data_IF_693140220355
#
_entry.id   IF_693140220355
#
_cell.length_a   1.000
_cell.length_b   1.000
_cell.length_c   1.000
_cell.angle_alpha   90.00
_cell.angle_beta   90.00
_cell.angle_gamma   90.00
#
_symmetry.space_group_name_H-M   'P 1'
#
loop_
_entity.id
_entity.type
_entity.pdbx_description
1 polymer ?
#
# COMPACT_ATOMS: atom_id res chain seq x y z
N UNK A 1 2.81 0.52 -37.79
CA UNK A 1 2.94 -0.45 -37.15
C UNK A 1 3.76 -0.22 -36.14
N UNK A 2 2.64 -0.78 -34.86
CA UNK A 2 2.90 -0.61 -33.23
C UNK A 2 4.68 -1.40 -33.23
N UNK A 3 5.55 -1.08 -32.47
CA UNK A 3 6.46 -1.84 -32.56
C UNK A 3 6.67 -2.23 -31.24
N UNK A 4 6.72 -3.74 -31.37
CA UNK A 4 6.57 -4.79 -30.67
C UNK A 4 7.01 -3.96 -28.64
N UNK A 5 8.12 -3.46 -28.50
CA UNK A 5 8.37 -2.47 -27.18
C UNK A 5 6.98 -1.70 -26.94
N UNK A 6 6.69 -0.92 -27.86
CA UNK A 6 5.36 0.15 -27.53
C UNK A 6 4.20 -0.82 -27.10
N UNK A 7 3.83 -1.88 -28.02
CA UNK A 7 2.84 -2.98 -27.58
C UNK A 7 2.70 -3.30 -25.94
N UNK A 8 3.85 -3.76 -25.65
CA UNK A 8 4.58 -3.86 -24.05
C UNK A 8 4.07 -3.12 -23.24
N UNK A 9 4.75 -2.04 -23.49
CA UNK A 9 4.60 -0.95 -22.55
C UNK A 9 3.18 -0.18 -22.42
N UNK A 10 2.20 -0.41 -23.11
CA UNK A 10 0.78 -0.41 -22.98
C UNK A 10 -0.02 -1.34 -22.44
N UNK A 11 0.36 -2.71 -22.63
CA UNK A 11 -0.21 -4.00 -22.31
C UNK A 11 0.12 -4.07 -20.32
N UNK A 12 1.76 -3.38 -20.38
CA UNK A 12 2.22 -3.10 -19.01
C UNK A 12 1.38 -2.08 -18.01
N UNK A 13 1.18 -0.96 -18.89
CA UNK A 13 0.06 -0.14 -18.37
C UNK A 13 -1.12 -0.20 -18.50
N UNK A 14 -1.93 -1.27 -19.40
CA UNK A 14 -3.01 -1.88 -18.82
C UNK A 14 -3.57 -2.45 -17.69
N UNK A 15 -2.49 -3.75 -17.49
CA UNK A 15 -2.47 -4.46 -16.76
C UNK A 15 -1.96 -3.93 -15.45
N UNK A 16 -1.35 -2.94 -15.14
CA UNK A 16 -1.97 -2.10 -14.12
C UNK A 16 -2.61 -0.97 -13.55
N UNK A 17 -2.99 -0.25 -14.75
CA UNK A 17 -4.51 0.30 -13.99
C UNK A 17 -5.68 -0.61 -13.93
N UNK A 18 -5.94 -1.67 -14.77
CA UNK A 18 -6.41 -3.05 -14.14
C UNK A 18 -6.49 -3.97 -12.60
N UNK A 19 -5.32 -3.60 -12.36
CA UNK A 19 -4.72 -4.47 -11.06
C UNK A 19 -5.46 -2.94 -10.19
N UNK A 20 -4.94 -2.17 -10.45
CA UNK A 20 -5.02 -0.60 -9.23
C UNK A 20 -6.66 -0.54 -9.00
N UNK A 21 -7.64 -0.58 -10.56
CA UNK A 21 -8.70 -0.60 -10.69
C UNK A 21 -9.59 -1.43 -9.96
N UNK A 22 -9.30 -3.07 -10.27
CA UNK A 22 -9.83 -3.72 -9.43
C UNK A 22 -9.55 -3.53 -7.72
N UNK A 23 -8.29 -3.84 -7.12
CA UNK A 23 -7.76 -3.79 -5.74
C UNK A 23 -8.17 -2.42 -5.14
N UNK A 24 -8.48 -1.00 -5.77
CA UNK A 24 -9.30 -0.23 -5.33
C UNK A 24 -11.01 -0.23 -4.96
N UNK A 25 -11.36 -1.43 -6.16
CA UNK A 25 -13.13 -1.52 -6.05
C UNK A 25 -13.05 -2.52 -4.78
N UNK A 26 -12.20 -3.38 -4.48
CA UNK A 26 -12.05 -4.34 -3.85
C UNK A 26 -12.41 -3.93 -2.29
N UNK A 27 -11.45 -2.52 -2.28
CA UNK A 27 -11.10 -1.32 -1.40
C UNK A 27 -12.11 -0.55 -0.80
N UNK A 28 -13.54 -0.52 -1.79
CA UNK A 28 -15.04 0.77 -1.83
C UNK A 28 -15.71 0.27 -0.74
N UNK A 29 -16.31 0.93 -0.31
CA UNK A 29 -17.33 0.85 0.72
C UNK A 29 -18.63 0.27 -0.24
N UNK A 30 -18.92 0.16 -1.37
CA UNK A 30 -19.92 -0.63 -1.91
C UNK A 30 -19.86 -2.05 -2.17
N UNK A 31 -18.45 -2.84 -2.52
CA UNK A 31 -18.08 -4.02 -1.94
C UNK A 31 -18.23 -4.82 -1.13
N UNK A 32 -17.32 -3.74 -0.01
CA UNK A 32 -18.17 -3.97 1.16
C UNK A 32 -19.40 -4.10 2.36
N UNK A 33 -20.15 -3.07 1.80
CA UNK A 33 -21.80 -3.21 1.98
C UNK A 33 -22.57 -4.65 0.98
N UNK A 34 -21.96 -4.86 0.08
CA UNK A 34 -22.63 -5.76 -0.66
C UNK A 34 -22.62 -7.18 0.14
N UNK A 35 -20.97 -7.21 0.80
CA UNK A 35 -20.33 -8.32 1.05
C UNK A 35 -21.04 -8.68 2.76
N UNK A 36 -21.51 -7.35 3.20
CA UNK A 36 -22.11 -7.46 4.41
C UNK A 36 -24.02 -7.71 4.51
N UNK A 37 -24.49 -7.42 3.23
CA UNK A 37 -25.90 -7.75 3.31
C UNK A 37 -25.61 -9.22 2.45
N UNK A 38 -24.68 -9.81 2.05
CA UNK A 38 -24.58 -11.47 1.84
C UNK A 38 -24.20 -12.48 2.24
N UNK A 39 -23.61 -11.93 3.37
CA UNK A 39 -23.02 -13.05 4.52
C UNK A 39 -23.21 -12.25 5.67
N UNK A 40 -23.69 -11.23 6.19
CA UNK A 40 -23.54 -10.58 7.58
C UNK A 40 -22.47 -10.38 7.86
N UNK A 41 -22.81 -9.22 9.08
CA UNK A 41 -21.58 -8.27 9.96
C UNK A 41 -20.97 -9.17 10.56
N UNK A 42 -20.89 -10.49 11.04
CA UNK A 42 -20.31 -11.48 11.44
C UNK A 42 -19.43 -11.93 10.95
N UNK A 43 -19.40 -12.25 9.83
CA UNK A 43 -19.09 -12.61 8.35
C UNK A 43 -17.89 -11.59 7.79
N UNK A 44 -18.24 -10.20 7.97
CA UNK A 44 -17.63 -9.52 6.97
C UNK A 44 -16.81 -9.24 8.20
N UNK A 45 -16.44 -8.78 9.31
CA UNK A 45 -15.67 -9.03 10.34
C UNK A 45 -14.92 -9.89 10.32
N UNK A 46 -14.83 -10.39 10.30
CA UNK A 46 -14.21 -12.09 10.33
C UNK A 46 -13.18 -12.01 9.39
N UNK A 47 -13.71 -12.05 8.11
CA UNK A 47 -12.91 -12.55 6.48
C UNK A 47 -12.71 -11.49 5.70
N UNK A 48 -13.19 -10.63 5.38
CA UNK A 48 -13.39 -9.89 4.66
C UNK A 48 -11.91 -8.91 4.21
N UNK A 49 -11.09 -9.00 5.36
CA UNK A 49 -9.66 -8.23 5.49
C UNK A 49 -8.85 -9.01 5.17
N UNK A 50 -8.81 -10.62 5.40
CA UNK A 50 -8.23 -11.57 4.92
C UNK A 50 -8.12 -11.98 3.64
N UNK A 51 -9.68 -11.92 2.92
CA UNK A 51 -9.69 -12.29 1.61
C UNK A 51 -9.35 -11.20 0.80
N UNK A 52 -9.48 -9.74 1.52
CA UNK A 52 -9.09 -8.93 0.12
C UNK A 52 -7.57 -8.74 0.88
N UNK A 53 -6.89 -9.31 1.18
CA UNK A 53 -5.48 -9.40 1.30
C UNK A 53 -4.59 -10.11 0.15
N UNK A 54 -5.34 -11.48 0.21
CA UNK A 54 -5.35 -12.77 -0.71
C UNK A 54 -5.73 -12.30 -1.77
N UNK A 55 -6.26 -11.06 -2.41
CA UNK A 55 -6.79 -10.98 -3.55
C UNK A 55 -6.08 -9.96 -4.13
N UNK A 56 -6.02 -9.23 -3.19
CA UNK A 56 -4.74 -7.94 -3.22
C UNK A 56 -3.11 -8.79 -3.80
N UNK A 57 -2.63 -9.71 -3.26
CA UNK A 57 -1.54 -10.53 -3.32
C UNK A 57 -1.59 -11.52 -4.47
N UNK A 58 -2.60 -12.44 -4.46
CA UNK A 58 -2.86 -13.19 -5.73
C UNK A 58 -2.84 -12.30 -7.65
N UNK A 59 -3.94 -11.18 -7.11
CA UNK A 59 -3.93 -10.60 -8.40
C UNK A 59 -2.76 -9.94 -8.66
N UNK A 60 -1.93 -8.66 -7.55
CA UNK A 60 -0.29 -8.45 -7.86
C UNK A 60 0.64 -9.32 -7.80
N UNK A 61 0.90 -10.52 -7.72
CA UNK A 61 2.00 -11.09 -8.08
C UNK A 61 2.42 -11.59 -9.35
N UNK A 62 1.35 -11.94 -10.06
CA UNK A 62 1.60 -12.23 -11.58
C UNK A 62 2.06 -11.29 -12.23
N UNK A 63 1.44 -10.05 -12.09
CA UNK A 63 1.36 -8.15 -12.78
C UNK A 63 3.23 -8.22 -12.27
N UNK A 64 3.58 -8.26 -11.22
CA UNK A 64 5.08 -8.39 -10.85
C UNK A 64 5.89 -9.04 -11.53
N UNK A 65 5.68 -10.33 -11.45
CA UNK A 65 6.35 -11.43 -12.66
C UNK A 65 6.72 -10.88 -13.53
N UNK A 66 5.53 -10.42 -14.35
CA UNK A 66 5.85 -10.31 -16.14
C UNK A 66 6.42 -8.79 -16.58
N UNK A 67 6.86 -8.09 -15.29
CA UNK A 67 7.48 -6.28 -15.45
C UNK A 67 8.91 -7.26 -16.24
N UNK A 68 10.00 -7.93 -15.84
CA UNK A 68 10.71 -8.27 -16.50
C UNK A 68 10.85 -9.08 -17.87
N UNK A 69 9.43 -9.74 -18.48
CA UNK A 69 9.02 -10.02 -19.51
C UNK A 69 8.39 -8.78 -20.45
N UNK A 70 7.80 -8.06 -19.66
CA UNK A 70 7.25 -6.95 -20.39
C UNK A 70 8.21 -6.23 -20.90
N UNK A 71 9.02 -5.65 -19.80
CA UNK A 71 9.67 -4.03 -19.98
C UNK A 71 11.49 -4.26 -19.85
N UNK A 72 11.79 -3.75 -20.92
CA UNK A 72 13.44 -3.46 -20.80
C UNK A 72 14.20 -3.22 -20.09
N UNK A 73 15.03 -4.30 -20.05
CA UNK A 73 15.60 -4.38 -17.97
C UNK A 73 17.11 -3.93 -18.56
N UNK A 74 17.37 -3.35 -19.01
CA UNK A 74 18.45 -2.06 -19.90
C UNK A 74 18.55 -1.25 -18.59
N UNK A 75 19.93 -0.94 -17.68
CA UNK A 75 19.79 -0.04 -16.85
C UNK A 75 20.13 1.05 -17.10
N UNK A 76 19.37 1.55 -16.26
CA UNK A 76 19.01 3.39 -16.48
C UNK A 76 20.08 4.04 -15.89
N UNK A 77 20.53 3.67 -14.60
CA UNK A 77 21.67 4.58 -13.21
C UNK A 77 22.14 2.74 -12.80
N UNK A 78 23.34 2.95 -12.19
CA UNK A 78 23.67 2.25 -10.97
C UNK A 78 24.62 3.00 -9.74
N UNK A 79 24.16 2.79 -8.89
CA UNK A 79 25.23 3.51 -7.55
C UNK A 79 26.74 2.77 -7.55
N UNK A 80 27.61 3.72 -7.82
CA UNK A 80 29.25 3.17 -7.76
C UNK A 80 29.29 3.36 -5.94
N UNK A 81 30.50 2.83 -5.45
CA UNK A 81 31.11 2.83 -4.46
C UNK A 81 31.55 4.49 -4.54
N UNK A 82 31.38 5.14 -2.82
CA UNK A 82 30.56 5.00 -2.02
C UNK A 82 29.49 5.04 -1.95
N UNK A 83 28.81 5.27 -3.16
CA UNK A 83 27.17 5.78 -2.80
C UNK A 83 26.34 4.59 -2.83
N UNK A 84 26.73 3.61 -3.33
CA UNK A 84 26.22 2.05 -3.16
C UNK A 84 25.84 1.79 -1.42
N UNK A 85 26.27 2.10 -1.18
CA UNK A 85 26.27 2.10 0.82
C UNK A 85 25.41 3.10 1.28
N UNK A 86 25.61 4.26 0.53
CA UNK A 86 23.87 5.29 0.81
C UNK A 86 22.56 4.75 0.51
N UNK A 87 22.59 3.99 -0.45
CA UNK A 87 21.68 3.64 -1.52
C UNK A 87 20.61 2.82 -0.19
N UNK A 88 22.08 1.60 -0.15
CA UNK A 88 21.90 0.23 1.54
C UNK A 88 21.03 0.76 2.11
N UNK A 89 21.77 1.61 2.57
CA UNK A 89 21.61 2.49 4.38
C UNK A 89 19.97 3.28 4.11
N UNK A 90 19.86 3.45 3.50
CA UNK A 90 18.61 4.23 2.70
C UNK A 90 17.26 3.24 2.68
N UNK A 91 17.09 1.98 1.94
CA UNK A 91 16.61 0.75 1.75
C UNK A 91 16.42 0.17 3.36
N UNK A 92 17.76 0.34 4.11
CA UNK A 92 17.40 -0.34 5.30
C UNK A 92 16.53 0.35 6.22
N UNK A 93 16.45 1.83 6.07
CA UNK A 93 15.69 2.72 7.04
C UNK A 93 14.73 2.64 6.22
N UNK A 94 14.48 2.08 5.11
CA UNK A 94 13.37 2.12 4.84
C UNK A 94 12.12 0.74 5.07
N UNK A 95 13.11 0.27 5.38
CA UNK A 95 12.60 -1.83 5.87
C UNK A 95 12.66 -1.54 7.25
N UNK A 96 13.19 -1.10 8.24
CA UNK A 96 12.67 -0.68 9.11
C UNK A 96 12.07 0.34 9.80
N UNK A 97 11.60 0.87 9.10
CA UNK A 97 10.59 2.13 9.39
C UNK A 97 8.99 1.00 8.76
N UNK A 98 9.02 0.39 7.57
CA UNK A 98 7.94 -0.48 7.36
C UNK A 98 7.48 -1.55 8.15
N UNK A 99 8.93 -2.18 9.07
CA UNK A 99 8.33 -3.03 10.46
C UNK A 99 7.98 -2.67 11.31
N UNK A 100 8.22 -1.70 12.03
CA UNK A 100 7.75 -0.75 12.82
C UNK A 100 6.32 -0.27 12.48
N UNK A 101 6.32 0.15 11.38
CA UNK A 101 4.79 0.68 11.30
C UNK A 101 3.79 -0.45 11.03
N UNK A 102 4.69 -1.34 10.24
CA UNK A 102 3.52 -2.70 10.54
C UNK A 102 3.30 -3.72 12.19
N UNK A 103 4.53 -3.53 13.24
CA UNK A 103 4.03 -3.93 14.06
C UNK A 103 3.52 -2.40 14.76
N UNK A 104 2.89 -1.51 14.86
CA UNK A 104 2.16 -0.37 15.59
C UNK A 104 1.10 -0.71 15.08
N UNK A 105 0.62 -1.07 13.76
CA UNK A 105 -0.27 -1.10 13.38
C UNK A 105 -0.89 -2.99 13.78
N UNK A 106 -0.11 -3.61 14.16
CA UNK A 106 -0.44 -4.91 14.39
C UNK A 106 -0.69 -5.78 13.01
N UNK A 107 0.22 -6.48 12.44
CA UNK A 107 0.73 -7.00 11.41
C UNK A 107 -0.57 -8.29 11.32
N UNK A 108 -1.20 -8.94 12.33
CA UNK A 108 -1.90 -9.56 12.36
C UNK A 108 -3.06 -9.57 12.02
N UNK A 109 -4.31 -7.93 13.00
CA UNK A 109 -4.43 -7.17 12.39
C UNK A 109 -5.21 -6.93 10.84
N UNK A 110 -3.34 -6.27 10.37
CA UNK A 110 -3.58 -5.83 9.20
C UNK A 110 -4.03 -6.56 8.15
N UNK A 111 -3.35 -8.25 8.20
CA UNK A 111 -3.49 -9.25 7.67
C UNK A 111 -4.70 -9.83 7.50
N UNK A 112 -5.29 -9.67 8.48
CA UNK A 112 -6.67 -10.08 8.71
C UNK A 112 -6.99 -11.51 9.57
N UNK A 113 -5.69 -12.27 9.85
CA UNK A 113 -5.60 -13.33 10.41
C UNK A 113 -6.21 -13.20 12.18
N UNK A 114 -6.43 -12.12 12.60
CA UNK A 114 -6.80 -12.23 13.50
C UNK A 114 -8.02 -12.57 13.76
N UNK A 115 -8.68 -11.31 13.11
CA UNK A 115 -10.08 -11.26 12.85
C UNK A 115 -10.78 -12.37 12.45
N UNK A 116 -10.30 -13.60 11.07
CA UNK A 116 -10.43 -14.56 10.82
C UNK A 116 -10.64 -15.74 12.43
N UNK A 117 -9.51 -15.63 13.03
CA UNK A 117 -9.41 -16.81 14.39
C UNK A 117 -10.34 -16.23 15.12
N UNK A 118 -10.46 -15.01 15.57
CA UNK A 118 -12.01 -14.50 16.28
C UNK A 118 -13.03 -15.39 15.42
N UNK A 119 -13.38 -15.06 14.48
CA UNK A 119 -14.41 -15.80 13.80
C UNK A 119 -14.82 -17.08 13.72
N UNK A 120 -13.72 -17.86 13.33
CA UNK A 120 -13.90 -19.15 13.88
C UNK A 120 -13.48 -19.95 15.50
N UNK A 121 -13.36 -18.81 16.33
CA UNK A 121 -13.36 -19.64 17.53
C UNK A 121 -14.40 -18.58 18.19
N UNK A 122 -15.31 -18.30 18.15
CA UNK A 122 -16.16 -17.30 18.71
C UNK A 122 -18.08 -17.48 17.59
N UNK A 123 -17.44 -18.18 16.59
CA UNK A 123 -18.55 -18.01 15.52
C UNK A 123 -19.63 -16.79 15.42
N UNK A 124 -18.85 -15.63 15.41
CA UNK A 124 -19.25 -14.42 15.17
C UNK A 124 -20.07 -13.83 16.34
N UNK A 125 -20.16 -14.38 17.41
CA UNK A 125 -20.27 -14.00 18.76
C UNK A 125 -19.31 -12.81 19.47
N UNK A 126 -19.71 -11.51 20.06
CA UNK A 126 -19.23 -10.94 20.56
C UNK A 126 -19.16 -9.64 20.42
N UNK A 127 -18.04 -8.45 20.65
CA UNK A 127 -17.62 -7.29 20.12
C UNK A 127 -16.13 -7.48 19.73
N UNK A 128 -16.16 -7.64 18.17
CA UNK A 128 -14.88 -6.74 17.61
C UNK A 128 -13.83 -5.64 18.05
N UNK A 129 -12.65 -5.83 18.64
CA UNK A 129 -11.95 -4.81 18.54
C UNK A 129 -12.17 -3.25 17.87
N UNK A 130 -11.95 -2.12 18.29
CA UNK A 130 -12.38 -1.28 17.01
C UNK A 130 -10.85 -1.17 16.47
N UNK A 131 -10.58 -0.61 15.22
CA UNK A 131 -9.05 -0.36 14.87
C UNK A 131 -8.59 0.88 15.80
N UNK A 132 -7.44 0.73 16.24
CA UNK A 132 -7.19 2.41 17.15
C UNK A 132 -6.27 2.59 16.28
N UNK A 133 -6.63 4.31 16.50
CA UNK A 133 -6.36 5.29 15.90
C UNK A 133 -5.01 6.08 16.03
N UNK A 134 -3.94 5.58 15.40
CA UNK A 134 -2.47 5.69 15.08
C UNK A 134 -1.94 6.99 15.45
N UNK A 135 -1.30 7.84 15.61
CA UNK A 135 -0.81 9.17 15.42
C UNK A 135 0.46 9.30 16.09
N UNK A 136 1.47 8.44 16.94
CA UNK A 136 2.89 8.10 17.47
C UNK A 136 3.90 7.20 16.27
N UNK A 137 4.88 7.95 16.57
CA UNK A 137 6.12 6.73 15.94
C UNK A 137 5.80 7.44 14.41
N UNK A 138 5.87 6.32 13.36
CA UNK A 138 6.20 6.60 12.27
C UNK A 138 4.93 7.40 11.65
N UNK A 139 4.05 7.47 12.39
CA UNK A 139 2.64 8.12 11.79
C UNK A 139 2.95 9.38 12.41
N UNK A 140 3.83 9.91 13.80
CA UNK A 140 4.20 11.59 13.69
C UNK A 140 4.88 12.24 12.74
N UNK A 141 5.56 11.52 12.09
CA UNK A 141 6.69 11.66 10.73
C UNK A 141 5.94 12.21 10.26
N UNK A 142 4.96 10.71 9.34
CA UNK A 142 4.23 11.42 7.73
C UNK A 142 2.84 10.49 8.18
N UNK A 143 1.40 10.20 7.75
CA UNK A 143 0.25 10.31 8.08
C UNK A 143 0.28 8.72 7.02
N UNK A 144 0.84 8.44 5.94
CA UNK A 144 1.08 7.06 5.49
C UNK A 144 2.49 6.76 5.86
N UNK A 145 3.31 6.35 6.68
CA UNK A 145 4.27 5.76 6.49
C UNK A 145 4.62 4.50 6.14
N UNK A 146 3.54 3.64 5.67
CA UNK A 146 3.74 2.67 4.55
C UNK A 146 3.99 2.62 3.31
N UNK A 147 3.44 4.27 2.95
CA UNK A 147 3.64 4.44 1.61
C UNK A 147 4.90 5.14 1.60
N UNK A 148 4.95 5.98 2.57
CA UNK A 148 6.68 6.71 2.64
C UNK A 148 7.50 5.45 2.47
N UNK A 149 7.78 4.75 3.11
CA UNK A 149 9.03 4.00 3.76
C UNK A 149 8.80 2.97 2.34
N UNK A 150 8.01 2.08 1.86
CA UNK A 150 7.39 1.88 0.61
C UNK A 150 8.38 2.61 -0.57
N UNK A 151 8.46 3.58 -0.51
CA UNK A 151 8.80 4.52 -1.53
C UNK A 151 10.37 4.52 -1.20
N UNK A 152 11.13 4.76 0.02
CA UNK A 152 11.81 4.88 0.08
C UNK A 152 13.07 3.39 -0.46
N UNK A 153 12.27 2.40 0.08
CA UNK A 153 12.91 0.75 -0.63
C UNK A 153 13.34 0.68 -1.82
N UNK A 154 12.03 1.34 -2.72
CA UNK A 154 12.03 1.21 -4.50
C UNK A 154 12.94 2.02 -4.57
N UNK A 155 12.44 3.62 -4.33
CA UNK A 155 13.67 4.52 -5.23
C UNK A 155 14.86 4.37 -4.85
N UNK A 156 15.38 4.08 -4.01
CA UNK A 156 17.06 3.31 -3.46
C UNK A 156 17.38 2.61 -3.68
N UNK A 157 16.62 1.88 -4.68
CA UNK A 157 17.35 0.50 -5.36
C UNK A 157 18.74 1.14 -6.43
N UNK A 158 19.54 0.45 -5.43
CA UNK A 158 21.40 0.81 -6.75
C UNK A 158 21.22 0.50 -7.93
N UNK A 159 20.46 -0.43 -8.51
CA UNK A 159 20.35 -0.69 -9.89
C UNK A 159 18.83 -0.12 -10.72
N UNK A 160 19.21 0.44 -11.16
CA UNK A 160 17.73 1.04 -11.57
C UNK A 160 17.13 0.30 -13.09
N UNK A 161 16.15 -0.07 -13.57
CA UNK A 161 16.29 -0.73 -14.69
C UNK A 161 15.10 0.07 -15.16
N UNK A 162 14.82 0.01 -16.57
CA UNK A 162 13.91 0.65 -17.40
C UNK A 162 12.36 0.22 -16.85
N UNK A 163 12.25 -1.37 -16.49
CA UNK A 163 11.32 -2.18 -15.90
C UNK A 163 10.77 -1.35 -14.48
N UNK A 164 12.14 -1.51 -13.33
CA UNK A 164 11.81 -1.01 -12.32
C UNK A 164 11.47 0.52 -12.28
N UNK A 165 12.14 1.66 -13.05
CA UNK A 165 11.82 2.78 -13.14
C UNK A 165 10.27 3.16 -13.40
N UNK A 166 9.90 2.09 -14.11
CA UNK A 166 8.06 2.70 -15.10
C UNK A 166 7.09 2.02 -13.80
N UNK A 167 7.85 0.76 -13.43
CA UNK A 167 6.81 0.37 -12.31
C UNK A 167 6.98 0.71 -10.88
N UNK A 168 7.99 1.71 -10.58
CA UNK A 168 7.99 2.18 -9.33
C UNK A 168 7.50 4.11 -9.28
N UNK A 169 7.34 4.58 -10.76
CA UNK A 169 6.53 5.90 -10.98
C UNK A 169 5.42 5.12 -11.02
N UNK A 170 4.77 3.96 -11.42
CA UNK A 170 3.14 3.58 -11.46
C UNK A 170 3.16 3.71 -10.00
N UNK A 171 3.65 2.47 -9.28
CA UNK A 171 3.60 3.13 -7.72
C UNK A 171 3.17 3.92 -6.96
N UNK A 172 4.08 4.62 -7.26
CA UNK A 172 4.16 6.40 -6.32
C UNK A 172 3.29 7.05 -7.12
N UNK A 173 2.55 7.11 -8.54
CA UNK A 173 1.41 7.73 -8.61
C UNK A 173 0.26 6.79 -7.60
N UNK A 174 -0.11 5.34 -7.60
CA UNK A 174 -1.19 4.61 -7.39
C UNK A 174 -0.92 4.87 -5.56
N UNK A 175 0.06 4.87 -5.33
CA UNK A 175 -0.34 5.60 -2.91
C UNK A 175 0.24 7.07 -3.08
N UNK A 176 -0.04 8.12 -4.03
CA UNK A 176 -0.57 9.24 -4.21
C UNK A 176 -1.93 9.27 -4.44
N UNK A 177 -1.88 8.88 -5.24
CA UNK A 177 -4.05 8.70 -5.42
C UNK A 177 -4.57 8.11 -3.89
N UNK A 178 -4.08 6.77 -3.94
CA UNK A 178 -4.75 6.48 -2.97
C UNK A 178 -4.65 6.55 -1.09
N UNK A 179 -3.46 7.62 -1.53
CA UNK A 179 -3.77 8.27 -0.06
C UNK A 179 -4.90 9.63 0.47
N UNK A 180 -4.87 9.87 -1.05
CA UNK A 180 -5.90 11.04 -1.18
C UNK A 180 -7.00 10.04 -0.65
N UNK A 181 -7.61 9.16 -1.33
CA UNK A 181 -8.59 8.57 -1.23
C UNK A 181 -9.19 7.79 0.37
N UNK A 182 -7.67 7.84 0.55
CA UNK A 182 -7.80 6.82 2.52
C UNK A 182 -7.97 7.94 3.28
N UNK A 183 -7.29 9.43 2.58
CA UNK A 183 -7.70 10.87 4.20
C UNK A 183 -9.12 10.93 3.81
N UNK A 184 -9.51 10.57 3.07
CA UNK A 184 -11.22 11.08 2.92
C UNK A 184 -11.70 9.93 3.63
N UNK A 185 -11.93 9.11 3.86
CA UNK A 185 -12.18 7.45 4.46
C UNK A 185 -12.16 8.03 5.47
N UNK A 186 -10.71 9.04 5.95
CA UNK A 186 -10.38 8.91 7.55
C UNK A 186 -11.29 10.06 8.32
N UNK A 187 -11.45 11.16 7.55
CA UNK A 187 -11.72 12.58 7.94
C UNK A 187 -13.48 12.13 7.97
N UNK A 188 -13.75 10.87 7.35
CA UNK A 188 -15.22 10.53 7.20
C UNK A 188 -15.54 10.05 8.73
N UNK A 189 -14.56 8.74 9.04
CA UNK A 189 -14.54 7.73 9.99
C UNK A 189 -14.59 8.44 11.30
N UNK A 190 -13.07 9.46 11.33
CA UNK A 190 -12.65 9.94 12.46
C UNK A 190 -13.00 11.27 12.65
N UNK A 191 -13.43 12.10 12.17
CA UNK A 191 -13.77 13.30 11.84
C UNK A 191 -12.98 14.52 12.49
N UNK A 192 -13.17 14.89 13.58
CA UNK A 192 -12.35 16.54 13.85
C UNK A 192 -10.74 15.92 14.46
N UNK A 193 -10.69 14.61 15.07
CA UNK A 193 -9.22 14.10 15.30
C UNK A 193 -8.96 13.84 14.42
N UNK A 194 -9.36 13.32 13.07
CA UNK A 194 -8.42 13.50 11.65
C UNK A 194 -8.03 14.89 11.42
N UNK A 195 -9.02 15.54 11.58
CA UNK A 195 -8.56 17.04 10.63
C UNK A 195 -7.53 17.71 11.44
N UNK A 196 -7.70 17.39 12.94
CA UNK A 196 -6.16 17.97 13.61
C UNK A 196 -5.02 17.18 13.73
N UNK A 197 -4.97 16.34 13.37
CA UNK A 197 -3.94 15.38 13.05
C UNK A 197 -3.51 15.50 11.75
N UNK A 198 -4.33 15.92 10.66
CA UNK A 198 -3.77 16.40 9.23
C UNK A 198 -3.12 17.86 8.75
N UNK A 199 -3.52 18.91 10.65
CA UNK A 199 -2.80 20.19 10.60
C UNK A 199 -1.35 19.99 11.27
N UNK A 200 -1.11 18.28 12.07
CA UNK A 200 0.43 18.51 12.31
C UNK A 200 0.85 17.59 11.63
N UNK A 201 0.71 16.71 10.95
CA UNK A 201 1.85 15.55 10.53
C UNK A 201 1.29 15.76 9.07
N UNK A 202 2.29 15.50 8.17
CA UNK A 202 2.48 15.93 6.69
C UNK A 202 2.05 14.71 6.18
N UNK A 203 1.30 14.43 4.72
CA UNK A 203 0.60 13.07 4.08
C UNK A 203 1.84 12.33 4.03
N UNK A 204 2.26 12.46 3.05
CA UNK A 204 3.61 11.35 2.24
C UNK A 204 4.97 12.00 2.68
N UNK A 205 5.22 12.68 2.40
CA UNK A 205 7.02 13.00 2.49
C UNK A 205 6.87 13.88 3.46
N UNK A 206 8.13 13.96 5.18
CA UNK A 206 7.89 14.27 6.03
C UNK A 206 8.65 15.77 5.47
N UNK A 207 7.98 16.69 4.60
CA UNK A 207 8.00 18.32 4.69
C UNK A 207 7.01 18.93 5.34
N UNK A 208 7.20 19.78 6.37
CA UNK A 208 6.43 20.55 7.05
C UNK A 208 6.16 21.38 5.77
N UNK A 209 4.41 21.92 5.64
CA UNK A 209 3.75 22.72 4.96
C UNK A 209 5.05 24.50 5.74
N UNK A 210 5.53 25.04 4.86
CA UNK A 210 5.20 26.39 5.32
C UNK A 210 3.92 26.98 5.58
N UNK A 211 3.75 27.27 7.05
CA UNK A 211 2.63 28.48 7.77
C UNK A 211 2.55 29.64 6.57
#
# INVERSE_FOLDING_TARGET
MINSLMLNILLFALLFVSWAVLHSLAAAVGLKRLFRGRFGEAAYAGWYRLLYNLFALITFLPLYLLIPVLLPQTVVWSWSRPYLYLAYLFQLIGLAGLAYSLWLTDMWEFLGVRQALWYVRQKGAGQMPTPRFITSGPYALVRHPLYFFSLVVLWFNPVMTVGSLAFYTAVTFYFWLGSIYEERKLAAGYGAEYQAYQQRVPRLFPIKKPF
#
